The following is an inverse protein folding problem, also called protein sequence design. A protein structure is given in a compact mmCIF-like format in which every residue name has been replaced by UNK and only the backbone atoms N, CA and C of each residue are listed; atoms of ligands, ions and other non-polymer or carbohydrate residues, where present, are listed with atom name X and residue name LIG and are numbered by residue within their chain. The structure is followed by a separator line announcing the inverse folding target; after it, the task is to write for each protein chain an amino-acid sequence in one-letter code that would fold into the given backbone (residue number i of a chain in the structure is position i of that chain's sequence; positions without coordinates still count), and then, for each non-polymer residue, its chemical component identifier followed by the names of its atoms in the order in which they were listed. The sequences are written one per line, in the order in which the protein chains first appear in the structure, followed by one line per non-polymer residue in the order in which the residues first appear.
data_IF_135934640573
#
_entry.id   IF_135934640573
#
_cell.length_a   1.000
_cell.length_b   1.000
_cell.length_c   1.000
_cell.angle_alpha   90.00
_cell.angle_beta   90.00
_cell.angle_gamma   90.00
#
_symmetry.space_group_name_H-M   'P 1'
#
loop_
_entity.id
_entity.type
_entity.pdbx_description
1 polymer ?
#
# COMPACT_ATOMS: atom_id res chain seq x y z
N UNK A 1 13.76 -68.78 17.40
CA UNK A 1 14.59 -68.53 16.32
C UNK A 1 13.64 -67.99 14.96
N UNK A 2 14.14 -66.69 15.19
CA UNK A 2 13.04 -66.01 13.25
C UNK A 2 11.98 -66.22 13.45
N UNK A 3 11.52 -64.98 13.99
CA UNK A 3 10.38 -64.30 13.67
C UNK A 3 10.83 -62.98 12.89
N UNK A 4 11.63 -62.21 11.96
CA UNK A 4 11.31 -61.66 11.30
C UNK A 4 10.06 -61.50 10.59
N UNK A 5 9.26 -60.77 10.86
CA UNK A 5 7.54 -60.77 10.40
C UNK A 5 8.16 -59.32 9.44
N UNK A 6 8.85 -59.29 8.45
CA UNK A 6 8.86 -58.00 7.57
C UNK A 6 6.98 -57.47 7.90
N UNK A 7 6.69 -55.97 8.94
CA UNK A 7 5.96 -55.94 8.37
C UNK A 7 5.82 -54.65 6.80
N UNK A 8 6.08 -55.51 5.97
CA UNK A 8 5.55 -54.60 5.20
C UNK A 8 4.30 -54.47 4.75
N UNK A 9 4.12 -52.94 4.59
CA UNK A 9 2.81 -52.70 4.60
C UNK A 9 1.84 -52.86 3.32
N UNK A 10 0.91 -53.85 3.11
CA UNK A 10 0.40 -54.84 2.09
C UNK A 10 -0.54 -53.66 1.39
N UNK A 11 -0.30 -52.56 0.44
CA UNK A 11 -0.91 -51.31 -0.15
C UNK A 11 -2.34 -52.47 -0.80
N UNK A 12 -2.10 -53.78 -0.90
CA UNK A 12 -3.48 -54.29 -1.57
C UNK A 12 -4.59 -54.46 -0.45
N UNK A 13 -4.23 -55.13 0.90
CA UNK A 13 -4.61 -55.16 1.88
C UNK A 13 -5.50 -53.95 2.35
N UNK A 14 -4.82 -52.94 2.42
CA UNK A 14 -5.59 -51.65 2.95
C UNK A 14 -6.91 -51.44 1.98
N UNK A 15 -6.69 -51.59 0.55
CA UNK A 15 -7.34 -50.74 -0.86
C UNK A 15 -8.73 -51.91 0.03
N UNK A 16 -8.27 -53.02 0.04
CA UNK A 16 -9.55 -54.25 0.31
C UNK A 16 -9.63 -53.93 1.37
N UNK A 17 -9.44 -53.44 2.84
CA UNK A 17 -10.11 -52.80 3.83
C UNK A 17 -11.01 -52.36 3.68
N UNK A 18 -10.60 -50.53 3.20
CA UNK A 18 -11.41 -49.94 2.49
C UNK A 18 -12.44 -49.60 1.56
N UNK A 19 -12.19 -51.03 0.25
CA UNK A 19 -13.28 -51.38 -0.19
C UNK A 19 -14.25 -52.32 0.51
N UNK A 20 -14.10 -52.91 1.72
CA UNK A 20 -14.88 -53.60 2.30
C UNK A 20 -15.61 -52.97 3.73
N UNK A 21 -15.47 -51.30 3.72
CA UNK A 21 -15.90 -50.59 4.48
C UNK A 21 -16.42 -49.59 3.88
N UNK A 22 -16.31 -49.86 2.77
CA UNK A 22 -17.09 -48.09 1.45
C UNK A 22 -18.32 -47.69 2.26
N UNK A 23 -19.91 -48.84 3.01
CA UNK A 23 -20.53 -48.08 3.38
C UNK A 23 -20.10 -47.40 4.76
N UNK A 24 -19.48 -47.67 5.55
CA UNK A 24 -19.02 -46.55 6.63
C UNK A 24 -18.57 -45.23 6.13
N UNK A 25 -17.61 -45.55 4.92
CA UNK A 25 -16.74 -44.25 4.43
C UNK A 25 -18.23 -43.02 4.04
N UNK A 26 -18.83 -43.97 3.02
CA UNK A 26 -20.32 -43.26 2.89
C UNK A 26 -20.84 -41.98 4.04
N UNK A 27 -21.12 -43.51 4.96
CA UNK A 27 -21.65 -42.29 6.28
C UNK A 27 -21.26 -41.41 6.73
N UNK A 28 -19.93 -41.51 7.45
CA UNK A 28 -18.82 -40.59 7.60
C UNK A 28 -19.07 -39.35 6.51
N UNK A 29 -18.78 -39.68 5.53
CA UNK A 29 -18.56 -38.42 4.30
C UNK A 29 -19.76 -37.85 4.21
N UNK A 30 -21.09 -38.17 4.31
CA UNK A 30 -22.24 -37.58 4.64
C UNK A 30 -22.37 -36.34 5.88
N UNK A 31 -21.75 -37.19 6.72
CA UNK A 31 -22.12 -36.61 8.01
C UNK A 31 -21.30 -35.06 7.73
N UNK A 32 -20.00 -35.00 7.90
CA UNK A 32 -18.82 -34.54 7.72
C UNK A 32 -19.44 -33.26 6.26
N UNK A 33 -19.84 -33.86 5.02
CA UNK A 33 -21.24 -33.00 4.34
C UNK A 33 -21.97 -32.25 4.64
N UNK A 34 -22.72 -32.82 5.42
CA UNK A 34 -24.17 -31.96 6.07
C UNK A 34 -23.55 -31.14 7.17
N UNK A 35 -22.44 -31.23 8.15
CA UNK A 35 -21.99 -30.71 9.19
C UNK A 35 -21.20 -29.18 8.40
N UNK A 36 -20.65 -29.47 7.33
CA UNK A 36 -20.01 -28.51 6.01
C UNK A 36 -21.04 -27.54 5.70
N UNK A 37 -22.62 -28.02 4.96
CA UNK A 37 -23.24 -27.28 4.94
C UNK A 37 -23.92 -26.51 5.82
N UNK A 38 -24.17 -27.13 7.19
CA UNK A 38 -24.51 -26.40 8.48
C UNK A 38 -23.67 -24.90 8.91
N UNK A 39 -22.30 -25.49 8.62
CA UNK A 39 -21.30 -24.40 9.06
C UNK A 39 -20.98 -23.27 8.24
N UNK A 40 -21.37 -23.79 6.25
CA UNK A 40 -21.88 -22.52 5.31
C UNK A 40 -22.61 -21.73 5.23
N UNK A 41 -24.34 -22.39 6.51
CA UNK A 41 -25.14 -21.56 6.08
C UNK A 41 -24.95 -20.70 7.79
N UNK A 42 -24.16 -20.86 8.97
CA UNK A 42 -24.05 -19.67 9.93
C UNK A 42 -23.24 -18.43 9.67
N UNK A 43 -22.11 -18.83 8.45
CA UNK A 43 -21.23 -17.69 8.28
C UNK A 43 -21.87 -16.20 7.42
N UNK A 44 -21.66 -15.34 8.03
CA UNK A 44 -22.21 -14.13 7.55
C UNK A 44 -21.73 -14.06 6.22
N UNK A 45 -22.72 -13.15 5.22
CA UNK A 45 -22.86 -13.14 3.57
C UNK A 45 -21.75 -11.69 3.75
N UNK A 46 -20.71 -11.61 2.91
CA UNK A 46 -19.91 -10.57 2.45
C UNK A 46 -19.97 -10.08 1.27
N UNK A 47 -19.84 -9.00 0.97
CA UNK A 47 -19.65 -8.28 -0.48
C UNK A 47 -18.73 -7.80 -0.78
N UNK A 48 -18.02 -7.88 -2.07
CA UNK A 48 -16.96 -7.10 -2.45
C UNK A 48 -16.48 -5.65 -3.18
N UNK A 49 -16.52 -4.58 -3.28
CA UNK A 49 -16.61 -3.82 -4.20
C UNK A 49 -15.27 -3.58 -4.58
N UNK A 50 -14.88 -3.43 -5.79
CA UNK A 50 -13.41 -2.72 -6.03
C UNK A 50 -13.53 -1.65 -7.07
N UNK A 51 -12.31 -0.95 -6.71
CA UNK A 51 -12.21 0.37 -7.97
C UNK A 51 -10.85 -0.10 -8.69
N UNK A 52 -10.89 0.67 -9.82
CA UNK A 52 -9.20 0.60 -10.24
C UNK A 52 -9.04 1.43 -10.63
N UNK A 53 -7.86 2.20 -10.59
CA UNK A 53 -7.25 3.38 -11.00
C UNK A 53 -5.37 3.09 -11.66
N UNK A 54 -4.94 4.05 -12.27
CA UNK A 54 -3.74 4.05 -12.82
C UNK A 54 -2.99 5.55 -12.43
N UNK A 55 -1.99 5.54 -11.97
CA UNK A 55 -1.83 7.32 -12.43
C UNK A 55 -1.10 7.25 -13.09
N UNK A 56 -1.33 8.55 -13.76
CA UNK A 56 -0.51 8.78 -15.08
C UNK A 56 0.74 10.14 -14.49
N UNK A 57 1.89 9.15 -14.56
CA UNK A 57 3.17 9.40 -14.60
C UNK A 57 3.13 9.66 -15.78
N UNK A 58 3.18 11.44 -15.66
CA UNK A 58 4.10 12.08 -16.94
C UNK A 58 5.73 11.52 -16.78
N UNK A 59 6.25 10.35 -17.52
CA UNK A 59 7.33 10.56 -18.16
C UNK A 59 7.60 11.78 -18.52
N UNK A 60 8.13 13.09 -17.80
CA UNK A 60 9.09 13.38 -18.51
C UNK A 60 10.15 13.44 -19.23
N UNK A 61 10.47 12.74 -20.21
CA UNK A 61 11.32 12.21 -21.36
C UNK A 61 13.02 13.04 -21.19
N UNK A 62 13.37 12.65 -19.92
CA UNK A 62 14.71 13.38 -19.60
C UNK A 62 16.04 11.73 -19.97
N UNK A 63 15.40 11.52 -21.10
CA UNK A 63 16.16 10.61 -22.06
C UNK A 63 17.62 11.12 -23.12
N UNK A 64 17.95 12.94 -23.04
CA UNK A 64 18.91 12.85 -23.88
C UNK A 64 20.05 13.93 -23.14
N UNK A 65 19.96 14.37 -22.18
CA UNK A 65 21.07 15.02 -21.52
C UNK A 65 21.69 14.41 -20.23
N UNK A 66 21.06 13.53 -19.68
CA UNK A 66 22.22 12.75 -18.05
C UNK A 66 22.88 12.53 -19.17
N UNK A 67 23.32 11.69 -20.19
CA UNK A 67 24.90 11.36 -20.71
C UNK A 67 25.91 12.31 -20.77
N UNK A 68 25.90 13.70 -20.81
CA UNK A 68 27.03 14.36 -20.80
C UNK A 68 27.59 15.01 -19.63
N UNK A 69 26.50 15.34 -18.73
CA UNK A 69 26.43 15.65 -17.34
C UNK A 69 27.18 14.66 -16.68
N UNK A 70 27.17 13.74 -16.03
CA UNK A 70 27.79 12.37 -16.29
C UNK A 70 29.25 12.28 -16.22
N UNK A 71 29.91 12.80 -17.36
CA UNK A 71 31.01 13.12 -18.00
C UNK A 71 32.00 14.10 -17.02
N UNK A 72 31.69 14.91 -16.56
CA UNK A 72 31.98 15.99 -15.59
C UNK A 72 32.01 15.87 -14.31
N UNK A 73 31.22 14.73 -13.88
CA UNK A 73 31.26 14.20 -12.59
C UNK A 73 30.29 15.45 -12.29
N UNK A 74 29.28 16.16 -12.06
CA UNK A 74 28.46 16.95 -11.62
C UNK A 74 26.87 16.49 -11.89
N UNK A 75 26.78 14.94 -10.83
CA UNK A 75 25.47 14.66 -10.93
C UNK A 75 24.28 15.44 -10.80
N UNK A 76 23.65 15.85 -11.90
CA UNK A 76 22.78 16.54 -12.28
C UNK A 76 21.49 15.56 -12.44
N UNK A 77 22.07 14.24 -12.66
CA UNK A 77 20.90 13.29 -13.16
C UNK A 77 20.21 13.11 -11.73
N UNK A 78 18.91 13.44 -12.34
CA UNK A 78 17.70 12.63 -11.45
C UNK A 78 17.65 12.61 -9.69
N UNK A 79 17.60 13.85 -9.47
CA UNK A 79 17.07 14.54 -8.20
C UNK A 79 15.86 15.21 -9.35
N UNK A 80 15.10 14.50 -9.65
CA UNK A 80 13.45 14.96 -9.45
C UNK A 80 13.52 15.52 -8.46
N UNK A 81 13.58 16.93 -7.85
CA UNK A 81 12.86 17.41 -6.65
C UNK A 81 11.83 17.49 -6.33
N UNK A 82 10.98 16.60 -6.19
CA UNK A 82 9.69 16.38 -5.94
C UNK A 82 9.40 15.12 -6.29
N UNK A 83 9.47 14.06 -5.27
CA UNK A 83 9.21 12.65 -4.85
C UNK A 83 8.10 12.66 -5.06
N UNK A 84 7.98 11.84 -6.34
CA UNK A 84 6.62 10.91 -6.35
C UNK A 84 6.59 10.09 -5.51
N UNK A 85 6.06 9.67 -4.78
CA UNK A 85 5.30 8.39 -3.87
C UNK A 85 5.54 7.34 -5.08
N UNK A 86 6.35 6.64 -4.73
CA UNK A 86 6.25 4.98 -5.94
C UNK A 86 5.00 4.33 -5.39
N UNK A 87 3.97 3.96 -6.28
CA UNK A 87 2.78 3.10 -6.60
C UNK A 87 3.29 1.94 -5.60
N UNK A 88 4.40 1.31 -5.38
CA UNK A 88 4.22 0.38 -4.23
C UNK A 88 4.38 0.93 -2.78
N UNK A 89 4.19 1.91 -2.20
CA UNK A 89 4.07 1.93 -1.27
C UNK A 89 1.92 2.98 -1.00
N UNK A 90 1.48 2.83 -2.21
CA UNK A 90 0.27 2.93 -1.66
C UNK A 90 -0.45 2.25 -0.40
N UNK A 91 -0.03 0.95 -0.52
CA UNK A 91 -0.43 0.50 0.23
C UNK A 91 -0.30 0.26 1.65
N UNK A 92 0.97 1.05 1.92
CA UNK A 92 1.60 1.32 3.34
C UNK A 92 0.49 3.22 3.77
N UNK A 93 0.35 3.73 2.72
CA UNK A 93 -0.15 4.96 2.84
C UNK A 93 -1.83 4.65 3.53
N UNK A 94 -2.42 3.75 2.79
CA UNK A 94 -3.79 3.08 3.31
C UNK A 94 -4.17 2.49 4.46
N UNK A 95 -2.42 1.48 4.74
CA UNK A 95 -2.52 1.14 6.50
C UNK A 95 -2.13 2.20 7.69
N UNK A 96 -1.71 3.62 7.22
CA UNK A 96 -1.30 4.98 8.22
C UNK A 96 -2.54 5.31 8.30
N UNK A 97 -2.14 5.56 10.10
CA UNK A 97 -2.84 5.89 10.97
C UNK A 97 -3.71 7.43 10.46
N UNK A 98 -3.20 8.28 9.71
CA UNK A 98 -3.84 9.46 8.91
C UNK A 98 -5.32 9.10 8.27
N UNK A 99 -4.62 7.78 7.12
CA UNK A 99 -5.68 7.23 6.27
C UNK A 99 -7.00 6.89 6.83
N UNK A 100 -6.59 6.06 7.69
CA UNK A 100 -7.82 4.96 8.65
C UNK A 100 -8.49 6.04 9.64
N UNK A 101 -8.24 7.10 10.17
CA UNK A 101 -8.94 8.23 11.29
C UNK A 101 -9.47 8.91 10.08
N UNK A 102 -9.02 9.34 8.68
CA UNK A 102 -9.60 9.99 8.23
C UNK A 102 -10.90 9.29 7.48
N UNK A 103 -10.71 8.17 6.96
CA UNK A 103 -11.85 7.26 6.78
C UNK A 103 -13.03 7.02 7.15
N UNK A 104 -12.54 6.49 9.05
CA UNK A 104 -13.41 6.24 9.74
C UNK A 104 -14.76 7.49 10.03
N UNK A 105 -14.35 8.79 9.37
CA UNK A 105 -15.38 9.92 9.60
C UNK A 105 -15.95 10.03 8.70
N UNK A 106 -16.06 9.19 7.26
CA UNK A 106 -16.94 9.30 6.00
C UNK A 106 -18.22 8.36 6.34
N UNK A 107 -19.00 9.17 6.04
CA UNK A 107 -20.38 8.57 6.05
C UNK A 107 -20.76 8.35 5.21
N UNK A 108 -21.23 6.73 5.44
CA UNK A 108 -21.48 5.61 4.73
C UNK A 108 -22.73 5.54 4.50
N UNK A 109 -23.92 6.15 5.15
CA UNK A 109 -25.13 6.15 4.91
C UNK A 109 -25.57 7.67 5.45
N UNK A 110 -26.44 8.60 4.46
CA UNK A 110 -26.22 10.09 4.27
C UNK A 110 -27.87 10.19 5.00
N UNK A 111 -28.47 9.07 4.86
CA UNK A 111 -29.98 8.87 5.20
C UNK A 111 -30.36 9.33 6.80
N UNK A 112 -29.20 8.67 7.55
CA UNK A 112 -29.31 8.12 8.71
C UNK A 112 -27.86 9.04 9.24
N UNK A 113 -26.80 9.61 8.49
CA UNK A 113 -25.89 10.29 9.04
C UNK A 113 -24.98 9.30 9.79
N UNK A 114 -24.98 8.26 9.39
CA UNK A 114 -24.00 7.13 9.80
C UNK A 114 -22.74 7.30 9.45
N UNK A 115 -21.52 7.44 10.12
CA UNK A 115 -20.07 7.27 9.93
C UNK A 115 -19.56 5.98 9.82
N UNK A 116 -18.62 5.37 9.19
CA UNK A 116 -18.08 4.45 9.13
C UNK A 116 -17.59 4.27 9.96
N UNK A 117 -17.20 4.58 11.04
CA UNK A 117 -16.89 4.76 12.82
C UNK A 117 -17.80 3.93 13.68
N UNK A 118 -18.93 4.23 13.11
CA UNK A 118 -20.52 4.04 13.92
C UNK A 118 -20.85 2.85 13.27
N UNK A 119 -20.72 2.80 12.13
CA UNK A 119 -21.10 1.41 11.30
C UNK A 119 -20.54 0.00 12.23
N UNK A 120 -19.19 0.11 11.84
CA UNK A 120 -17.91 -0.92 12.49
C UNK A 120 -18.33 -1.00 14.28
N UNK A 121 -18.53 0.38 14.49
CA UNK A 121 -18.87 -0.41 16.34
C UNK A 121 -20.00 -0.87 16.59
N UNK A 122 -21.19 -0.88 15.63
CA UNK A 122 -22.14 -1.26 15.89
C UNK A 122 -22.38 -2.62 15.11
N UNK A 123 -21.86 -2.89 14.44
CA UNK A 123 -21.62 -4.29 13.51
C UNK A 123 -20.76 -5.62 13.95
N UNK A 124 -19.53 -5.04 14.60
CA UNK A 124 -18.53 -5.77 15.38
C UNK A 124 -19.17 -5.52 16.83
N UNK A 125 -20.01 -4.70 17.33
CA UNK A 125 -20.49 -4.62 19.03
C UNK A 125 -18.86 -4.51 19.85
N UNK A 126 -18.04 -3.10 19.00
CA UNK A 126 -17.24 -2.72 20.14
C UNK A 126 -17.50 -2.07 21.46
N UNK A 127 -17.24 -2.36 22.11
CA UNK A 127 -17.77 -1.58 23.88
C UNK A 127 -17.02 -0.12 23.26
N UNK A 128 -17.66 0.83 23.70
CA UNK A 128 -16.70 2.20 23.58
C UNK A 128 -16.27 2.12 25.42
N UNK A 129 -14.95 2.29 24.99
CA UNK A 129 -14.03 1.89 26.52
C UNK A 129 -14.00 3.93 26.60
N UNK A 130 -13.89 4.16 27.73
CA UNK A 130 -14.15 5.93 27.90
C UNK A 130 -12.38 5.80 28.28
N UNK A 131 -11.78 5.96 27.52
CA UNK A 131 -10.53 6.56 27.61
C UNK A 131 -10.36 7.91 28.47
N UNK A 132 -9.81 8.24 29.34
CA UNK A 132 -9.57 10.14 29.42
C UNK A 132 -8.64 10.86 28.42
N UNK A 133 -8.75 11.38 27.95
CA UNK A 133 -8.09 12.55 27.13
C UNK A 133 -6.58 12.18 26.80
N UNK A 134 -6.50 11.65 25.80
CA UNK A 134 -5.31 11.36 25.32
C UNK A 134 -4.51 12.21 24.68
N UNK A 135 -3.39 12.82 24.44
CA UNK A 135 -2.88 13.52 23.40
C UNK A 135 -3.13 13.13 21.74
N UNK A 136 -3.09 13.44 20.77
CA UNK A 136 -3.63 13.26 19.44
C UNK A 136 -2.34 12.42 18.60
N UNK A 137 -1.15 11.87 19.46
CA UNK A 137 0.09 10.99 19.35
C UNK A 137 -0.86 9.67 19.92
N UNK A 138 -1.27 9.21 20.72
CA UNK A 138 -1.74 8.54 21.01
C UNK A 138 -2.84 7.87 20.96
N UNK A 139 -2.61 6.46 20.35
CA UNK A 139 -3.82 5.66 19.26
C UNK A 139 -4.34 5.15 20.75
N UNK A 140 -6.06 5.06 20.95
CA UNK A 140 -7.08 4.30 21.87
C UNK A 140 -6.73 3.04 21.42
N UNK A 141 -7.27 2.41 22.55
CA UNK A 141 -7.88 0.94 22.71
C UNK A 141 -8.83 1.19 21.43
N UNK A 142 -9.46 1.59 21.20
CA UNK A 142 -10.90 1.56 20.58
C UNK A 142 -10.35 1.96 18.84
N UNK A 143 -9.03 2.70 18.59
CA UNK A 143 -8.91 3.10 17.59
C UNK A 143 -8.19 1.92 16.69
N UNK A 144 -7.30 1.03 17.93
CA UNK A 144 -6.34 -0.32 17.52
C UNK A 144 -7.39 -0.95 16.81
N UNK A 145 -8.70 -1.43 17.51
CA UNK A 145 -9.75 -2.50 17.58
C UNK A 145 -10.01 -1.80 15.70
N UNK A 146 -11.00 -0.51 15.81
CA UNK A 146 -11.11 0.00 14.17
C UNK A 146 -10.10 -0.38 13.21
N UNK A 147 -8.98 0.13 13.66
CA UNK A 147 -7.90 -0.29 12.41
C UNK A 147 -7.29 -1.86 12.34
N UNK A 148 -7.71 -2.37 12.73
CA UNK A 148 -7.42 -3.93 12.71
C UNK A 148 -8.63 -4.58 11.47
N UNK A 149 -10.35 -3.66 12.42
CA UNK A 149 -11.22 -4.52 11.26
C UNK A 149 -11.22 -3.74 9.87
N UNK A 150 -10.49 -2.22 9.75
CA UNK A 150 -10.04 -1.69 8.51
C UNK A 150 -9.26 -3.01 7.82
N UNK A 151 -8.27 -2.97 8.23
CA UNK A 151 -7.50 -3.94 7.78
C UNK A 151 -7.89 -5.04 7.27
N UNK A 152 -8.65 -5.77 7.66
CA UNK A 152 -9.17 -6.69 7.32
C UNK A 152 -10.17 -6.69 6.15
N UNK A 153 -11.07 -5.50 6.90
CA UNK A 153 -12.29 -5.33 5.12
C UNK A 153 -11.56 -4.85 4.05
N UNK A 154 -10.55 -3.88 3.83
CA UNK A 154 -9.70 -3.00 2.97
C UNK A 154 -8.20 -4.38 2.27
N UNK A 155 -8.77 -4.15 0.89
CA UNK A 155 -7.45 -4.70 0.33
C UNK A 155 -6.84 -3.83 -0.90
N UNK A 156 -6.10 -3.67 -0.64
CA UNK A 156 -5.21 -2.81 -1.50
C UNK A 156 -4.03 -3.69 -2.52
N UNK A 157 -3.91 -3.87 -3.33
CA UNK A 157 -2.97 -4.43 -4.35
C UNK A 157 -2.57 -3.36 -5.86
N UNK A 158 -0.96 -3.38 -5.85
CA UNK A 158 -0.73 -2.97 -7.02
C UNK A 158 -0.07 -3.71 -7.98
N UNK A 159 -0.54 -3.91 -9.54
CA UNK A 159 0.34 -4.61 -10.26
C UNK A 159 1.14 -3.59 -10.87
N UNK A 160 2.44 -3.95 -10.78
CA UNK A 160 3.72 -3.69 -10.81
C UNK A 160 3.76 -3.43 -12.47
N UNK A 161 3.72 -4.57 -12.99
CA UNK A 161 3.54 -4.56 -14.34
C UNK A 161 2.87 -4.04 -15.46
N UNK A 162 1.51 -3.31 -14.63
CA UNK A 162 0.62 -2.83 -15.71
C UNK A 162 0.19 -1.34 -14.99
N UNK A 163 0.37 -1.10 -14.36
CA UNK A 163 0.61 0.02 -13.08
C UNK A 163 -0.64 0.35 -12.48
N UNK A 164 -1.73 -0.70 -12.73
CA UNK A 164 -3.20 -0.67 -11.92
C UNK A 164 -2.88 -0.16 -10.50
N UNK A 165 -3.36 -0.07 -9.45
CA UNK A 165 -4.10 0.11 -8.24
C UNK A 165 -5.72 -0.48 -8.16
N UNK A 166 -5.69 -1.18 -7.33
CA UNK A 166 -7.13 -1.78 -7.19
C UNK A 166 -7.11 -1.40 -5.53
N UNK A 167 -8.22 -1.20 -5.19
CA UNK A 167 -8.63 -1.18 -3.80
C UNK A 167 -10.17 -1.78 -3.95
N UNK A 168 -9.65 -3.18 -2.70
CA UNK A 168 -11.19 -3.51 -2.75
C UNK A 168 -12.01 -3.22 -1.36
N UNK A 169 -13.12 -3.22 -0.99
CA UNK A 169 -13.48 -3.21 0.52
C UNK A 169 -14.75 -4.74 0.52
N UNK A 170 -14.64 -5.58 1.60
CA UNK A 170 -15.25 -6.67 1.36
C UNK A 170 -16.39 -6.24 2.63
N UNK A 171 -17.69 -5.63 2.61
CA UNK A 171 -18.11 -5.83 3.82
C UNK A 171 -19.48 -6.46 4.15
N UNK A 172 -20.53 -6.81 5.24
CA UNK A 172 -21.46 -7.29 4.91
C UNK A 172 -22.71 -6.64 4.21
N UNK A 173 -22.61 -5.20 4.15
CA UNK A 173 -23.86 -4.48 3.37
C UNK A 173 -23.13 -3.82 1.74
N UNK A 174 -23.66 -4.61 0.97
CA UNK A 174 -23.16 -3.94 -0.67
C UNK A 174 -23.09 -3.11 -0.92
N UNK A 175 -23.79 -2.07 -1.10
CA UNK A 175 -24.18 -0.65 -0.62
C UNK A 175 -22.54 0.26 -0.05
N UNK A 176 -22.40 -0.50 1.03
CA UNK A 176 -21.47 0.38 1.82
C UNK A 176 -20.05 -0.38 1.48
N UNK A 177 -19.87 -1.36 0.92
CA UNK A 177 -18.41 -1.59 0.34
C UNK A 177 -18.54 -1.01 -0.68
N UNK A 178 -19.04 -0.40 -1.49
CA UNK A 178 -19.18 0.55 -2.87
C UNK A 178 -18.44 1.64 -2.53
N UNK A 179 -19.13 2.42 -1.21
CA UNK A 179 -19.34 3.47 -0.58
C UNK A 179 -17.51 3.41 -0.36
N UNK A 180 -17.45 2.77 0.83
CA UNK A 180 -16.19 2.69 1.32
C UNK A 180 -14.62 2.01 0.00
N UNK A 181 -15.00 1.82 -0.71
CA UNK A 181 -14.21 1.29 -1.58
C UNK A 181 -14.08 2.91 -2.76
N UNK A 182 -14.68 3.22 -2.74
CA UNK A 182 -14.79 4.87 -3.31
C UNK A 182 -14.19 5.86 -2.42
N UNK A 183 -14.76 5.97 -1.64
CA UNK A 183 -14.11 6.73 -0.64
C UNK A 183 -12.31 6.58 -0.11
N UNK A 184 -12.06 5.46 0.08
CA UNK A 184 -10.53 5.30 -0.05
C UNK A 184 -9.77 5.01 -1.02
N UNK A 185 -10.52 5.05 -2.31
CA UNK A 185 -9.95 5.68 -3.41
C UNK A 185 -9.28 7.42 -3.37
N UNK A 186 -10.92 8.13 -3.51
CA UNK A 186 -10.66 9.11 -3.31
C UNK A 186 -9.51 9.72 -2.40
N UNK A 187 -10.05 9.78 -0.61
CA UNK A 187 -9.04 9.95 0.47
C UNK A 187 -7.28 9.40 -0.34
N UNK A 188 -7.38 8.13 -0.61
CA UNK A 188 -5.82 7.97 -0.96
C UNK A 188 -5.30 8.73 -1.93
N UNK A 189 -6.12 9.23 -3.23
CA UNK A 189 -5.83 10.13 -4.22
C UNK A 189 -5.32 11.63 -3.51
N UNK A 190 -6.31 12.23 -2.78
CA UNK A 190 -6.04 13.21 -1.94
C UNK A 190 -5.04 13.20 -1.25
N UNK A 191 -4.56 12.70 -0.37
CA UNK A 191 -3.51 12.14 0.18
C UNK A 191 -1.82 12.20 -0.49
N UNK A 192 -2.00 11.53 -1.97
CA UNK A 192 -0.72 11.52 -2.60
C UNK A 192 -1.02 13.03 -3.13
N UNK A 193 -1.84 13.79 -3.78
CA UNK A 193 -1.90 15.15 -4.28
C UNK A 193 -1.62 16.09 -3.41
N UNK A 194 -2.09 15.94 -2.17
CA UNK A 194 -1.45 17.23 -1.27
C UNK A 194 -0.34 16.54 -0.83
N UNK A 195 0.14 15.63 -0.46
CA UNK A 195 1.87 15.63 -0.67
C UNK A 195 2.69 16.01 -1.93
N UNK A 196 2.44 15.91 -2.97
CA UNK A 196 3.27 16.20 -3.74
C UNK A 196 3.12 17.53 -4.16
N UNK A 197 1.98 18.17 -3.64
CA UNK A 197 2.00 20.15 -3.92
C UNK A 197 2.87 20.49 -2.78
N UNK A 198 2.88 19.85 -1.31
CA UNK A 198 3.41 20.16 -0.57
C UNK A 198 4.86 19.90 -0.51
N UNK A 199 5.65 18.91 -1.29
CA UNK A 199 6.82 18.91 -1.72
C UNK A 199 7.35 19.79 -3.03
N UNK A 200 6.17 20.38 -3.58
CA UNK A 200 6.83 21.00 -4.93
C UNK A 200 7.11 22.63 -3.94
N UNK A 201 5.82 22.92 -3.35
CA UNK A 201 6.07 23.79 -2.37
C UNK A 201 7.71 24.05 -1.59
N UNK A 202 7.75 23.35 -0.53
CA UNK A 202 9.28 23.04 -0.18
C UNK A 202 10.00 23.62 -1.38
N UNK A 203 10.15 22.53 -2.30
CA UNK A 203 11.47 22.76 -3.17
C UNK A 203 11.23 24.37 -4.27
N UNK A 204 10.59 24.92 -4.05
CA UNK A 204 9.98 26.43 -4.28
C UNK A 204 10.75 27.49 -3.52
N UNK A 205 9.93 27.01 -2.26
CA UNK A 205 10.70 27.55 -0.87
C UNK A 205 11.95 27.63 -0.68
N UNK A 206 12.65 26.64 -1.03
CA UNK A 206 14.62 26.64 -0.94
C UNK A 206 14.76 27.33 -2.09
N UNK A 207 14.78 26.80 -3.47
CA UNK A 207 15.26 27.37 -4.54
C UNK A 207 14.91 29.02 -4.76
N UNK A 208 13.98 29.39 -3.92
CA UNK A 208 13.80 31.22 -3.71
C UNK A 208 14.91 31.59 -2.68
N UNK A 209 14.84 30.73 -1.76
CA UNK A 209 15.82 30.93 -0.48
C UNK A 209 17.62 30.88 -1.47
N UNK A 210 17.54 29.62 -2.07
CA UNK A 210 18.93 29.97 -3.05
C UNK A 210 19.61 31.36 -3.29
N UNK A 211 18.07 31.42 -4.35
CA UNK A 211 18.21 32.83 -5.36
C UNK A 211 18.40 34.00 -4.58
N UNK A 212 17.84 34.23 -3.15
CA UNK A 212 17.92 35.35 -2.83
C UNK A 212 20.02 35.69 -2.19
N UNK A 213 20.39 34.52 -1.66
CA UNK A 213 21.46 34.35 -1.38
C UNK A 213 22.38 34.85 -2.51
N UNK A 214 22.68 33.99 -3.09
CA UNK A 214 23.28 33.63 -4.35
C UNK A 214 23.35 35.55 -5.03
N UNK A 215 21.83 36.35 -5.34
CA UNK A 215 21.59 37.48 -5.44
C UNK A 215 22.25 38.49 -4.74
N UNK A 216 22.71 38.24 -3.46
CA UNK A 216 23.17 38.83 -2.52
C UNK A 216 24.68 38.84 -3.01
N UNK A 217 25.67 37.46 -3.05
CA UNK A 217 27.02 37.26 -3.17
C UNK A 217 27.47 38.17 -4.56
N UNK A 218 26.49 38.31 -5.56
CA UNK A 218 25.96 38.91 -6.78
C UNK A 218 26.70 40.19 -6.95
N UNK A 219 25.76 40.73 -6.01
CA UNK A 219 25.81 42.10 -5.66
C UNK A 219 27.19 42.89 -4.59
N UNK A 220 27.37 41.78 -3.92
CA UNK A 220 28.70 41.96 -3.09
C UNK A 220 30.26 41.70 -4.57
N UNK A 221 29.91 40.98 -4.95
CA UNK A 221 31.11 40.51 -5.86
C UNK A 221 31.00 41.94 -7.14
N UNK A 222 30.12 42.48 -7.73
CA UNK A 222 29.62 43.57 -8.12
C UNK A 222 30.67 44.38 -8.43
N UNK A 223 29.84 44.81 -6.63
CA UNK A 223 30.34 46.21 -6.12
C UNK A 223 31.87 46.35 -6.11
N UNK A 224 32.37 44.94 -5.42
CA UNK A 224 33.81 44.88 -5.44
C UNK A 224 34.69 44.95 -6.72
N UNK A 225 34.05 44.26 -8.15
CA UNK A 225 34.51 44.93 -9.51
C UNK A 225 34.64 45.77 -9.63
N UNK A 226 33.71 46.97 -9.55
CA UNK A 226 32.91 48.33 -10.05
C UNK A 226 33.95 49.36 -9.07
N UNK A 227 34.60 49.13 -7.95
CA UNK A 227 35.09 49.50 -7.14
C UNK A 227 36.74 49.60 -7.30
N UNK A 228 37.15 48.57 -7.23
CA UNK A 228 38.16 48.12 -8.49
C UNK A 228 38.75 48.71 -9.45
N UNK A 229 37.70 48.87 -10.34
CA UNK A 229 37.83 48.92 -11.88
C UNK A 229 37.91 50.96 -11.63
N UNK A 230 36.88 51.59 -11.05
CA UNK A 230 37.10 52.34 -10.72
C UNK A 230 38.44 53.33 -10.03
N UNK A 231 39.15 52.45 -9.44
CA UNK A 231 40.14 52.89 -8.18
C UNK A 231 40.97 52.78 -9.19
N UNK A 232 41.22 51.57 -10.30
CA UNK A 232 42.64 51.56 -11.24
C UNK A 232 42.53 51.60 -12.45
N UNK A 233 41.79 52.45 -13.06
CA UNK A 233 41.57 52.61 -14.34
C UNK A 233 42.75 52.96 -15.33
N UNK A 234 43.98 54.03 -14.60
CA UNK A 234 44.59 54.20 -15.10
C UNK A 234 46.47 53.12 -15.16
N UNK A 235 45.85 52.08 -14.18
CA UNK A 235 47.23 51.37 -14.33
C UNK A 235 46.99 50.16 -15.02
N UNK A 236 48.63 50.36 -15.48
CA UNK A 236 49.48 49.17 -16.56
C UNK A 236 49.90 48.01 -15.44
N UNK A 237 50.03 48.17 -14.28
CA UNK A 237 50.68 47.04 -13.97
C UNK A 237 49.98 45.66 -13.68
N UNK A 238 51.10 44.55 -14.00
CA UNK A 238 50.22 43.12 -14.37
C UNK A 238 49.51 42.41 -13.64
N UNK A 239 50.12 43.35 -12.33
CA UNK A 239 49.01 42.75 -10.55
C UNK A 239 47.61 43.33 -10.48
N UNK A 240 47.71 44.53 -11.04
CA UNK A 240 46.10 44.91 -11.39
C UNK A 240 45.53 44.55 -12.31
N UNK A 241 46.25 44.12 -13.34
CA UNK A 241 45.51 43.55 -14.46
C UNK A 241 45.29 42.11 -14.19
N UNK A 242 45.84 41.22 -13.35
CA UNK A 242 45.49 40.09 -12.90
C UNK A 242 44.20 39.95 -11.95
N UNK A 243 44.07 40.54 -10.64
CA UNK A 243 43.50 41.24 -10.00
C UNK A 243 42.38 41.32 -10.42
N UNK A 244 41.92 42.28 -11.41
CA UNK A 244 40.91 42.66 -11.94
C UNK A 244 39.83 41.23 -13.24
N UNK A 245 41.32 40.55 -13.62
CA UNK A 245 40.67 39.87 -14.37
C UNK A 245 40.26 38.66 -13.47
N UNK A 246 40.42 38.46 -12.15
CA UNK A 246 40.16 37.56 -11.37
C UNK A 246 38.30 37.95 -10.66
N UNK A 247 38.28 39.23 -9.97
CA UNK A 247 36.95 39.68 -9.93
C UNK A 247 36.28 39.46 -11.53
N UNK A 248 36.57 40.07 -12.58
CA UNK A 248 35.79 39.44 -13.94
C UNK A 248 35.28 37.78 -13.77
N UNK A 249 36.47 36.93 -13.85
CA UNK A 249 35.75 35.83 -13.39
C UNK A 249 35.08 35.10 -12.53
N UNK A 250 35.51 35.67 -10.83
CA UNK A 250 34.36 35.29 -10.37
C UNK A 250 32.48 36.07 -10.23
N UNK A 251 32.98 37.33 -11.03
CA UNK A 251 31.49 37.50 -11.56
C UNK A 251 30.71 36.66 -12.58
N UNK A 252 31.63 36.30 -13.77
CA UNK A 252 30.71 36.01 -14.76
C UNK A 252 30.59 34.26 -14.30
N UNK A 253 31.30 33.60 -13.05
CA UNK A 253 30.22 32.55 -12.49
C UNK A 253 29.12 32.72 -11.73
N UNK A 254 29.24 33.84 -10.47
CA UNK A 254 28.04 33.98 -10.07
C UNK A 254 27.24 34.88 -10.70
N UNK A 255 27.34 35.47 -11.91
CA UNK A 255 26.32 35.78 -12.44
C UNK A 255 25.46 34.32 -13.45
N UNK A 256 26.18 33.34 -13.63
CA UNK A 256 25.83 32.20 -14.53
C UNK A 256 24.95 31.44 -13.32
N UNK A 257 25.43 30.87 -11.85
CA UNK A 257 24.97 30.56 -10.84
C UNK A 257 23.83 31.50 -10.94
N UNK A 258 23.69 32.54 -10.72
CA UNK A 258 22.47 33.42 -10.32
C UNK A 258 21.42 33.02 -11.55
N UNK A 259 21.38 33.08 -12.60
CA UNK A 259 20.81 32.65 -13.84
C UNK A 259 20.36 31.32 -14.06
N UNK A 260 20.77 30.25 -13.53
CA UNK A 260 20.59 28.83 -13.39
C UNK A 260 19.87 29.06 -12.44
N UNK A 261 19.37 29.57 -11.55
CA UNK A 261 19.09 29.37 -10.08
C UNK A 261 17.84 29.97 -10.49
N UNK A 262 17.39 31.18 -11.14
CA UNK A 262 16.58 31.98 -10.99
C UNK A 262 15.37 30.95 -12.81
N UNK A 263 16.39 30.29 -13.24
CA UNK A 263 15.78 29.26 -14.22
C UNK A 263 14.77 28.02 -13.53
N UNK A 264 15.89 27.65 -12.71
CA UNK A 264 15.38 26.37 -11.49
C UNK A 264 13.93 27.11 -10.36
N UNK A 265 13.90 28.65 -9.81
CA UNK A 265 12.82 29.03 -9.37
C UNK A 265 11.59 29.15 -10.51
N UNK A 266 11.83 29.80 -11.62
CA UNK A 266 10.55 29.93 -12.54
C UNK A 266 10.25 28.14 -12.99
N UNK A 267 10.70 26.83 -13.21
CA UNK A 267 10.67 25.79 -12.95
C UNK A 267 9.97 25.53 -12.34
N UNK A 268 10.39 25.40 -10.50
CA UNK A 268 9.85 24.93 -9.51
C UNK A 268 8.29 25.32 -9.52
N UNK A 269 7.94 26.69 -9.83
CA UNK A 269 7.02 28.16 -10.19
C UNK A 269 5.57 27.08 -10.93
N UNK A 270 6.39 26.42 -12.58
CA UNK A 270 5.72 26.58 -13.11
C UNK A 270 5.11 24.69 -12.68
N UNK A 271 5.74 23.72 -11.89
CA UNK A 271 5.92 22.71 -11.32
C UNK A 271 4.57 22.43 -10.47
N UNK A 272 4.66 23.59 -9.44
CA UNK A 272 3.47 23.85 -8.51
C UNK A 272 2.25 24.21 -9.16
N UNK A 273 2.59 24.81 -10.34
CA UNK A 273 0.95 25.27 -10.72
C UNK A 273 0.86 23.65 -11.97
N UNK A 274 1.51 22.81 -12.08
CA UNK A 274 1.09 21.81 -13.04
C UNK A 274 0.75 20.62 -12.21
N UNK A 275 1.47 20.06 -11.26
CA UNK A 275 1.52 19.03 -10.26
C UNK A 275 0.24 18.46 -9.78
N UNK A 276 -0.77 18.91 -9.92
CA UNK A 276 -2.27 17.51 -10.23
C UNK A 276 -1.86 16.69 -10.77
N UNK A 277 -1.68 15.52 -9.69
CA UNK A 277 -1.47 14.15 -10.27
C UNK A 277 -2.53 14.10 -10.95
N UNK A 278 -2.72 13.52 -12.15
CA UNK A 278 -3.84 12.80 -12.84
C UNK A 278 -4.32 11.41 -12.78
N UNK A 279 -5.01 11.22 -11.82
CA UNK A 279 -5.58 9.59 -11.29
C UNK A 279 -6.23 9.54 -12.78
N UNK A 280 -6.19 8.33 -13.31
CA UNK A 280 -7.34 7.91 -14.34
C UNK A 280 -8.00 6.47 -13.50
N UNK A 281 -9.17 6.75 -13.86
CA UNK A 281 -10.24 5.45 -13.13
C UNK A 281 -10.50 4.93 -14.04
N UNK A 282 -10.40 3.86 -14.04
CA UNK A 282 -10.28 2.62 -15.34
C UNK A 282 -11.49 1.72 -14.81
N UNK A 283 -11.85 1.67 -13.38
CA UNK A 283 -13.33 0.78 -13.14
C UNK A 283 -13.47 1.27 -11.68
N UNK A 284 -15.07 2.01 -11.80
CA UNK A 284 -15.58 2.67 -10.58
C UNK A 284 -15.95 1.72 -9.63
N UNK A 285 -15.88 2.05 -8.07
CA UNK A 285 -16.77 1.10 -7.44
C UNK A 285 -18.05 0.83 -7.55
N UNK A 286 -18.04 -0.15 -8.02
CA UNK A 286 -19.98 -0.13 -8.25
C UNK A 286 -20.25 -1.30 -6.77
N UNK A 287 -21.81 -1.22 -6.83
CA UNK A 287 -22.35 -2.17 -5.62
C UNK A 287 -22.51 -3.56 -6.08
N UNK A 288 -22.24 -4.40 -5.78
CA UNK A 288 -22.21 -5.96 -6.40
C UNK A 288 -23.13 -6.46 -6.25
N UNK A 289 -23.56 -7.09 -6.83
CA UNK A 289 -25.53 -8.28 -7.21
C UNK A 289 -24.89 -9.06 -6.57
N UNK A 290 -23.76 -9.91 -6.58
CA UNK A 290 -23.65 -11.02 -5.72
C UNK A 290 -22.93 -11.63 -4.72
N UNK A 291 -22.98 -11.95 -3.47
CA UNK A 291 -22.25 -12.01 -2.36
C UNK A 291 -20.49 -12.43 -2.90
N UNK A 292 -19.55 -12.19 -2.70
CA UNK A 292 -18.30 -12.78 -2.36
C UNK A 292 -17.78 -13.86 -1.58
N UNK A 293 -18.19 -14.08 -0.22
CA UNK A 293 -18.43 -14.76 0.52
C UNK A 293 -19.45 -14.97 1.64
N UNK A 294 -19.35 -16.34 1.66
CA UNK A 294 -18.38 -17.52 1.51
C UNK A 294 -18.79 -18.51 0.50
N UNK A 295 -18.15 -18.66 0.01
CA UNK A 295 -18.15 -19.41 -1.41
C UNK A 295 -18.71 -20.90 -1.03
N UNK A 296 -20.01 -20.87 -0.27
CA UNK A 296 -20.60 -22.37 0.17
C UNK A 296 -20.54 -23.84 -0.68
N UNK A 297 -20.04 -23.85 -1.86
CA UNK A 297 -20.19 -25.18 -2.67
C UNK A 297 -18.71 -25.42 -2.68
N UNK A 298 -17.81 -24.22 -2.22
CA UNK A 298 -16.00 -24.78 -2.15
C UNK A 298 -15.87 -24.96 -0.77
N UNK A 299 -16.55 -24.49 0.22
CA UNK A 299 -16.85 -25.02 1.78
C UNK A 299 -17.29 -26.77 2.14
N UNK A 300 -18.38 -26.89 1.54
CA UNK A 300 -18.82 -28.45 1.21
C UNK A 300 -18.22 -29.40 0.62
N UNK A 301 -17.48 -29.24 -0.29
CA UNK A 301 -16.66 -29.95 -1.46
C UNK A 301 -15.36 -30.35 -0.38
N UNK A 302 -14.73 -29.27 0.67
CA UNK A 302 -13.51 -29.43 1.46
C UNK A 302 -14.20 -30.23 2.38
N UNK A 303 -15.17 -29.76 3.06
CA UNK A 303 -15.70 -30.58 4.00
C UNK A 303 -15.85 -32.35 3.89
N UNK A 304 -16.60 -32.85 2.63
CA UNK A 304 -16.28 -33.76 1.82
C UNK A 304 -15.00 -34.62 2.07
N UNK A 305 -13.77 -33.80 1.46
CA UNK A 305 -13.15 -34.18 1.25
C UNK A 305 -12.14 -34.66 2.85
N UNK A 306 -12.21 -33.90 3.71
CA UNK A 306 -12.03 -34.15 4.77
C UNK A 306 -12.65 -35.72 5.61
N UNK A 307 -14.03 -35.65 5.54
CA UNK A 307 -15.09 -36.63 6.10
C UNK A 307 -14.38 -38.07 5.46
N UNK A 308 -14.06 -37.52 3.78
CA UNK A 308 -13.60 -38.67 2.98
C UNK A 308 -12.08 -39.44 3.68
N UNK A 309 -11.42 -38.48 4.05
CA UNK A 309 -9.72 -38.84 4.82
C UNK A 309 -10.22 -39.24 6.34
N UNK A 310 -10.58 -39.03 6.87
CA UNK A 310 -11.11 -38.90 8.83
C UNK A 310 -12.06 -40.28 8.64
N UNK A 311 -12.70 -40.69 7.42
CA UNK A 311 -13.08 -42.40 7.71
C UNK A 311 -12.26 -43.24 7.00
N UNK A 312 -11.63 -42.75 6.14
CA UNK A 312 -10.47 -43.58 5.34
C UNK A 312 -9.65 -44.46 7.01
N UNK A 313 -9.47 -43.35 7.66
CA UNK A 313 -8.46 -42.87 8.92
C UNK A 313 -9.03 -44.18 9.83
N UNK A 314 -10.54 -43.86 10.06
CA UNK A 314 -10.95 -44.63 11.06
C UNK A 314 -11.48 -46.26 10.52
N UNK A 315 -11.48 -46.37 9.31
CA UNK A 315 -11.45 -47.54 9.32
C UNK A 315 -10.19 -48.49 8.93
N UNK A 316 -9.24 -47.68 8.79
CA UNK A 316 -7.84 -48.33 8.91
C UNK A 316 -7.46 -48.78 10.33
N UNK A 317 -7.81 -47.79 11.10
CA UNK A 317 -7.80 -47.84 12.92
C UNK A 317 -8.40 -48.98 13.65
N UNK A 318 -9.42 -49.17 13.01
CA UNK A 318 -10.58 -49.60 13.78
C UNK A 318 -10.24 -51.09 14.08
N UNK A 319 -9.57 -52.14 13.33
CA UNK A 319 -8.72 -53.34 13.74
C UNK A 319 -7.64 -53.38 14.66
N UNK A 320 -6.62 -52.83 14.33
CA UNK A 320 -5.97 -52.87 15.42
C UNK A 320 -6.90 -52.40 16.89
N UNK A 321 -7.50 -51.50 16.86
CA UNK A 321 -7.68 -50.62 18.24
C UNK A 321 -8.48 -52.23 18.79
N UNK A 322 -9.43 -52.56 17.85
CA UNK A 322 -10.29 -53.84 18.44
C UNK A 322 -9.50 -55.08 19.05
N UNK A 323 -8.12 -55.02 18.30
CA UNK A 323 -6.97 -56.45 18.93
C UNK A 323 -6.56 -55.66 20.13
N UNK A 324 -5.83 -54.66 20.20
CA UNK A 324 -5.86 -54.11 21.68
C UNK A 324 -7.05 -54.01 22.92
N UNK A 325 -7.98 -53.46 22.83
CA UNK A 325 -8.90 -53.89 23.61
C UNK A 325 -9.30 -55.00 23.28
N UNK A 326 -9.23 -56.20 23.42
CA UNK A 326 -9.76 -57.43 23.43
C UNK A 326 -8.71 -58.01 24.26
N UNK A 327 -7.29 -57.63 23.59
CA UNK A 327 -6.04 -58.41 24.91
C UNK A 327 -6.22 -57.29 26.13
N UNK A 328 -6.48 -56.09 26.54
CA UNK A 328 -6.93 -55.79 27.71
C UNK A 328 -7.98 -56.14 28.43
N UNK A 329 -8.79 -56.65 27.80
CA UNK A 329 -10.12 -57.24 28.56
C UNK A 329 -10.34 -58.79 28.65
N UNK A 330 -8.75 -59.51 28.28
CA UNK A 330 -8.40 -60.87 28.53
C UNK A 330 -7.42 -60.83 29.87
N UNK A 331 -7.02 -59.49 30.32
CA UNK A 331 -6.01 -59.81 31.64
C UNK A 331 -6.95 -59.45 32.78
#
# INVERSE_FOLDING_TARGET
MNTNSNDEIDLIDLLKKLYNSRKLIVYITIIFSIMGIAFALLLPVKYNSTTVFITQNQETGSSSISGVASLVGINLGSSSFGGEIPAKMYPQIVQSVKFKRLLLQEIVDEKNNITLENFIAKHYSIEEIKEQNTSDLRMTLNEEQYFNILTEILNVSVNQKDGFISIGCEMSNAEYSAKVAKFSRELLQNIIIENKIETARQNLIFSEGQLIEKKKEFDDIYSKLAFFSDSNLNSVNSFVLNEKNKLESEFQIISAVVEEISKQVEQAKLQLKKDTPVFSTIQEAVIPLKKSSPKRAQLVIIFGFLGLIASSIIVLIREPLKNILFEIKSK
#
